data_IF_165541776412
#
_entry.id   IF_165541776412
#
_cell.length_a   1.000
_cell.length_b   1.000
_cell.length_c   1.000
_cell.angle_alpha   90.00
_cell.angle_beta   90.00
_cell.angle_gamma   90.00
#
_symmetry.space_group_name_H-M   'P 1'
#
loop_
_entity.id
_entity.type
_entity.pdbx_description
1 polymer ?
#
# COMPACT_ATOMS: atom_id res chain seq x y z
N UNK A 1 11.69 6.34 -9.00
CA UNK A 1 10.72 7.31 -9.66
C UNK A 1 9.23 6.81 -8.77
N UNK A 2 9.58 6.52 -7.25
CA UNK A 2 8.29 6.05 -6.56
C UNK A 2 8.25 4.63 -6.93
N UNK A 3 9.01 4.03 -7.41
CA UNK A 3 9.26 3.26 -8.71
C UNK A 3 7.94 2.16 -8.70
N UNK A 4 7.66 1.84 -7.71
CA UNK A 4 7.32 0.66 -7.23
C UNK A 4 5.98 0.58 -6.15
N UNK A 5 5.54 -0.65 -6.00
CA UNK A 5 4.58 -1.10 -4.26
C UNK A 5 5.10 -2.33 -3.99
N UNK A 6 5.33 -3.36 -4.91
CA UNK A 6 6.69 -3.69 -5.73
C UNK A 6 7.08 -3.86 -7.43
N UNK A 7 5.75 -4.14 -7.42
CA UNK A 7 4.87 -4.23 -8.07
C UNK A 7 3.09 -3.71 -8.07
N UNK A 8 2.07 -4.54 -7.36
CA UNK A 8 1.68 -4.50 -6.17
C UNK A 8 2.24 -5.75 -5.12
N UNK A 9 3.19 -6.91 -5.81
CA UNK A 9 3.88 -7.96 -5.44
C UNK A 9 4.94 -8.43 -6.18
N UNK A 10 6.08 -8.42 -6.00
CA UNK A 10 7.15 -9.27 -6.73
C UNK A 10 6.69 -10.59 -5.83
N UNK A 11 6.39 -11.49 -6.91
CA UNK A 11 6.67 -13.12 -6.07
C UNK A 11 8.29 -13.02 -7.38
N UNK A 12 9.55 -12.83 -6.66
CA UNK A 12 10.63 -12.19 -7.19
C UNK A 12 11.31 -12.64 -8.38
N UNK A 13 12.23 -11.54 -8.83
CA UNK A 13 13.53 -12.08 -9.34
C UNK A 13 14.72 -11.43 -9.36
N UNK A 14 14.51 -10.22 -9.41
CA UNK A 14 16.03 -9.25 -8.45
C UNK A 14 15.75 -8.99 -6.88
N UNK A 15 14.54 -9.39 -6.25
CA UNK A 15 14.92 -9.69 -5.13
C UNK A 15 14.61 -10.90 -4.87
N UNK A 16 14.63 -12.05 -5.36
CA UNK A 16 14.34 -13.27 -5.07
C UNK A 16 15.96 -14.01 -5.21
N UNK A 17 16.81 -13.71 -6.04
CA UNK A 17 17.78 -14.51 -6.54
C UNK A 17 19.38 -13.76 -5.59
N UNK A 18 19.20 -12.51 -6.00
CA UNK A 18 20.05 -11.79 -5.25
C UNK A 18 21.04 -11.69 -6.73
N UNK A 19 20.80 -11.57 -8.00
CA UNK A 19 20.93 -11.74 -9.28
C UNK A 19 21.09 -9.86 -9.26
N UNK A 20 21.70 -9.82 -10.14
CA UNK A 20 22.07 -8.39 -11.10
C UNK A 20 21.49 -9.18 -12.52
N UNK A 21 20.83 -7.98 -13.62
CA UNK A 21 20.81 -8.43 -14.53
C UNK A 21 22.16 -8.40 -15.49
N UNK A 22 22.35 -9.40 -15.88
CA UNK A 22 23.46 -9.51 -16.90
C UNK A 22 23.02 -8.66 -18.24
N UNK A 23 23.59 -7.82 -18.74
CA UNK A 23 23.81 -6.86 -19.66
C UNK A 23 24.54 -7.82 -21.11
N UNK A 24 24.98 -8.97 -21.43
CA UNK A 24 24.90 -10.09 -21.80
C UNK A 24 23.88 -11.12 -22.28
N UNK A 25 23.67 -11.44 -21.07
CA UNK A 25 21.94 -12.31 -21.23
C UNK A 25 21.51 -12.77 -22.27
N UNK A 26 21.20 -14.45 -22.66
CA UNK A 26 21.26 -14.61 -24.19
C UNK A 26 19.96 -15.90 -24.10
N UNK A 27 18.73 -15.20 -24.37
CA UNK A 27 17.65 -16.38 -24.15
C UNK A 27 18.25 -17.68 -25.25
N UNK A 28 18.85 -17.85 -25.74
CA UNK A 28 19.18 -19.23 -26.57
C UNK A 28 20.07 -20.34 -25.64
N UNK A 29 20.75 -19.44 -24.36
CA UNK A 29 21.27 -20.31 -23.08
C UNK A 29 20.46 -20.54 -21.93
N UNK A 30 18.75 -20.49 -22.19
CA UNK A 30 17.99 -19.72 -20.87
C UNK A 30 17.55 -21.28 -20.48
N UNK A 31 18.32 -22.49 -20.97
CA UNK A 31 18.01 -23.57 -19.67
C UNK A 31 19.56 -24.62 -19.64
N UNK A 32 20.44 -23.93 -20.24
CA UNK A 32 22.06 -24.55 -20.14
C UNK A 32 22.51 -24.44 -18.67
N UNK A 33 22.00 -23.53 -17.67
CA UNK A 33 22.71 -23.52 -16.41
C UNK A 33 20.95 -23.07 -15.82
N UNK A 34 21.16 -22.95 -14.25
CA UNK A 34 20.31 -22.54 -13.74
C UNK A 34 20.39 -20.89 -13.57
N UNK A 35 21.36 -20.30 -13.28
CA UNK A 35 21.60 -18.65 -13.42
C UNK A 35 21.15 -18.09 -14.97
N UNK A 36 21.20 -19.15 -16.22
CA UNK A 36 20.41 -18.52 -17.55
C UNK A 36 18.94 -18.95 -17.07
N UNK A 37 18.13 -19.68 -16.56
CA UNK A 37 17.13 -19.73 -16.27
C UNK A 37 17.06 -18.50 -15.79
N UNK A 38 17.70 -18.35 -14.69
CA UNK A 38 17.10 -17.39 -13.07
C UNK A 38 17.25 -15.80 -14.17
N UNK A 39 18.14 -15.69 -14.88
CA UNK A 39 18.15 -14.18 -15.72
C UNK A 39 17.10 -14.09 -17.28
N UNK A 40 16.44 -15.30 -17.59
CA UNK A 40 15.37 -15.41 -18.87
C UNK A 40 13.89 -15.16 -17.67
N UNK A 41 13.81 -15.58 -16.58
CA UNK A 41 12.52 -15.05 -15.90
C UNK A 41 12.60 -14.00 -15.29
N UNK A 42 13.86 -12.89 -14.72
CA UNK A 42 14.20 -11.72 -14.60
C UNK A 42 13.78 -10.96 -15.84
N UNK A 43 14.03 -11.11 -17.43
CA UNK A 43 13.94 -10.40 -18.67
C UNK A 43 12.15 -10.28 -18.89
N UNK A 44 11.60 -11.48 -18.76
CA UNK A 44 9.99 -12.20 -19.10
C UNK A 44 9.42 -10.95 -18.39
N UNK A 45 9.51 -11.03 -17.13
CA UNK A 45 8.59 -9.85 -15.83
C UNK A 45 9.07 -8.59 -15.93
N UNK A 46 10.43 -7.94 -17.08
CA UNK A 46 10.64 -6.89 -17.29
C UNK A 46 9.80 -6.62 -18.78
N UNK A 47 9.59 -7.21 -19.55
CA UNK A 47 9.01 -6.76 -20.90
C UNK A 47 7.45 -7.20 -20.54
N UNK A 48 6.84 -8.22 -20.04
CA UNK A 48 5.20 -8.27 -19.51
C UNK A 48 4.37 -6.66 -19.09
N UNK A 49 5.08 -5.94 -18.24
CA UNK A 49 4.67 -4.67 -17.69
C UNK A 49 4.79 -3.52 -18.03
N UNK A 50 3.96 -3.13 -18.59
CA UNK A 50 3.89 -1.76 -19.41
C UNK A 50 3.65 -0.86 -17.96
N UNK A 51 4.75 -0.54 -17.23
CA UNK A 51 4.68 -0.19 -15.89
C UNK A 51 3.75 1.36 -15.13
N UNK A 52 3.33 2.26 -16.69
CA UNK A 52 2.94 3.20 -16.52
C UNK A 52 1.17 2.99 -16.60
N UNK A 53 0.97 2.16 -16.63
CA UNK A 53 -0.92 1.86 -17.31
C UNK A 53 -1.27 1.07 -16.47
N UNK A 54 -0.06 0.35 -15.37
CA UNK A 54 0.07 -0.42 -14.11
C UNK A 54 -0.49 1.06 -12.98
N UNK A 55 0.34 1.84 -12.61
CA UNK A 55 0.32 2.79 -12.20
C UNK A 55 -0.77 3.80 -11.90
N UNK A 56 -1.35 4.30 -13.18
CA UNK A 56 -2.46 4.91 -13.57
C UNK A 56 -4.00 4.02 -12.90
N UNK A 57 -3.98 2.47 -13.45
CA UNK A 57 -5.12 2.11 -13.42
C UNK A 57 -5.32 2.12 -11.98
N UNK A 58 -4.12 1.40 -10.97
CA UNK A 58 -3.67 1.23 -9.58
C UNK A 58 -4.65 2.98 -9.13
N UNK A 59 -4.09 3.91 -8.98
CA UNK A 59 -4.54 5.25 -8.14
C UNK A 59 -5.89 5.32 -9.13
N UNK A 60 -6.26 5.10 -9.96
CA UNK A 60 -7.68 5.48 -10.39
C UNK A 60 -8.59 4.58 -9.40
N UNK A 61 -8.03 3.22 -9.63
CA UNK A 61 -9.53 1.87 -8.56
C UNK A 61 -9.25 2.50 -7.15
N UNK A 62 -7.93 2.66 -6.73
CA UNK A 62 -8.26 3.25 -5.39
C UNK A 62 -8.98 4.99 -4.84
N UNK A 63 -8.52 5.80 -6.21
CA UNK A 63 -9.72 6.54 -5.95
C UNK A 63 -10.87 6.72 -5.99
N UNK A 64 -11.47 5.90 -7.45
CA UNK A 64 -12.81 5.36 -7.46
C UNK A 64 -13.35 4.72 -5.93
N UNK A 65 -12.65 4.20 -5.25
CA UNK A 65 -13.00 3.28 -4.14
C UNK A 65 -12.89 3.92 -2.52
N UNK A 66 -12.48 5.24 -2.69
CA UNK A 66 -12.08 6.16 -1.78
C UNK A 66 -13.86 6.43 -0.84
N UNK A 67 -14.52 6.56 -1.68
CA UNK A 67 -16.03 6.80 -1.16
C UNK A 67 -16.37 5.53 -0.17
N UNK A 68 -15.74 4.60 -0.43
CA UNK A 68 -16.09 3.32 0.80
C UNK A 68 -15.26 2.88 1.35
N UNK A 69 -14.57 3.17 1.50
CA UNK A 69 -12.51 3.07 2.08
C UNK A 69 -12.91 4.17 3.14
N UNK A 70 -12.86 5.41 3.12
CA UNK A 70 -13.27 5.93 4.18
C UNK A 70 -15.06 6.51 5.25
N UNK A 71 -15.40 5.73 4.48
CA UNK A 71 -16.95 5.68 4.40
C UNK A 71 -18.00 7.03 4.50
N UNK A 72 -17.95 7.69 3.95
CA UNK A 72 -18.20 9.25 3.33
C UNK A 72 -18.97 9.34 2.57
N UNK A 73 -19.60 10.44 2.16
CA UNK A 73 -20.67 10.84 0.74
C UNK A 73 -19.45 11.60 -0.16
N UNK A 74 -19.70 10.92 -1.75
CA UNK A 74 -18.81 11.66 -2.85
C UNK A 74 -18.59 12.69 -3.01
N UNK A 75 -19.19 13.71 -2.26
CA UNK A 75 -19.05 15.03 -2.87
C UNK A 75 -18.14 15.45 -1.52
N UNK A 76 -18.33 14.52 -0.13
CA UNK A 76 -16.72 15.14 0.93
C UNK A 76 -15.60 14.48 0.67
N UNK A 77 -15.42 13.32 -0.33
CA UNK A 77 -14.26 12.77 -1.21
C UNK A 77 -13.84 13.60 -2.44
N UNK A 78 -14.48 13.74 -3.14
CA UNK A 78 -14.01 14.28 -4.69
C UNK A 78 -13.55 15.70 -4.34
N UNK A 79 -14.68 16.51 -3.78
CA UNK A 79 -14.20 18.06 -3.10
C UNK A 79 -13.42 17.89 -2.57
N UNK A 80 -12.02 18.64 -3.08
CA UNK A 80 -10.89 18.65 -2.32
C UNK A 80 -10.73 19.57 -1.07
N UNK A 81 -11.34 20.73 -0.85
CA UNK A 81 -11.54 21.56 0.16
C UNK A 81 -12.31 20.91 1.55
N UNK A 82 -13.28 19.65 1.21
CA UNK A 82 -14.12 18.88 1.93
C UNK A 82 -13.28 18.25 2.54
N UNK A 83 -12.62 17.23 1.71
CA UNK A 83 -11.79 16.03 1.87
C UNK A 83 -10.90 16.57 2.55
N UNK A 84 -9.38 17.45 2.18
CA UNK A 84 -8.88 17.72 2.94
C UNK A 84 -9.66 18.60 4.67
N UNK A 85 -10.38 19.00 4.61
CA UNK A 85 -11.04 19.32 5.78
C UNK A 85 -11.12 18.45 6.65
N UNK A 86 -11.86 17.71 5.77
CA UNK A 86 -12.48 16.38 7.05
C UNK A 86 -11.36 15.43 7.51
N UNK A 87 -10.23 15.07 6.44
CA UNK A 87 -8.92 13.75 6.58
C UNK A 87 -7.85 14.50 7.22
N UNK A 88 -7.48 15.80 7.15
CA UNK A 88 -6.29 16.01 7.46
C UNK A 88 -5.47 15.98 8.75
N UNK A 89 -6.55 15.73 9.76
CA UNK A 89 -6.46 15.15 11.22
C UNK A 89 -5.74 13.68 11.72
N UNK A 90 -6.42 13.07 10.28
CA UNK A 90 -6.44 11.62 10.19
C UNK A 90 -4.81 11.41 9.85
N UNK A 91 -4.53 11.96 8.65
CA UNK A 91 -3.37 12.06 8.66
C UNK A 91 -1.99 12.23 8.98
N UNK A 92 -2.05 13.05 10.67
CA UNK A 92 -1.71 12.99 11.69
C UNK A 92 -0.98 14.76 11.19
N UNK A 93 -1.89 15.63 10.16
CA UNK A 93 -1.48 17.13 10.48
C UNK A 93 -1.98 18.04 11.93
N UNK A 94 -1.11 18.61 12.38
CA UNK A 94 -0.54 19.53 13.61
C UNK A 94 -0.37 20.58 13.33
N UNK A 95 -0.73 21.95 14.13
CA UNK A 95 -0.52 23.07 14.04
C UNK A 95 0.70 23.13 15.49
N UNK A 96 1.60 23.96 15.08
CA UNK A 96 2.36 24.09 16.57
C UNK A 96 1.86 25.36 16.89
N UNK A 97 3.05 26.26 17.98
CA UNK A 97 2.32 27.49 18.55
C UNK A 97 2.70 28.60 17.28
N UNK A 98 3.62 28.46 16.79
CA UNK A 98 4.04 29.26 15.68
C UNK A 98 3.02 29.23 14.37
N UNK A 99 2.39 28.08 14.37
CA UNK A 99 0.81 28.21 13.57
C UNK A 99 1.75 27.62 12.14
N UNK A 100 2.89 26.71 12.18
CA UNK A 100 3.20 26.05 11.13
C UNK A 100 2.47 24.46 11.20
N UNK A 101 1.71 24.72 10.15
CA UNK A 101 1.46 22.98 9.79
C UNK A 101 2.51 21.95 9.18
N UNK A 102 2.48 20.93 10.36
CA UNK A 102 3.76 19.72 10.22
C UNK A 102 2.50 18.49 10.60
N UNK A 103 3.07 17.50 9.64
CA UNK A 103 2.80 15.99 9.51
C UNK A 103 3.39 15.09 10.37
N UNK A 104 2.62 14.50 11.58
CA UNK A 104 3.33 13.40 11.81
C UNK A 104 2.84 11.81 10.99
N UNK A 105 4.49 11.18 11.56
CA UNK A 105 4.64 9.94 11.36
C UNK A 105 3.38 8.89 12.05
N UNK A 106 3.14 9.18 12.89
CA UNK A 106 2.27 8.02 13.88
C UNK A 106 1.00 9.07 13.55
N UNK A 107 0.03 9.07 12.46
CA UNK A 107 -0.77 9.57 12.17
C UNK A 107 -2.14 8.70 12.56
N UNK A 108 -3.08 9.14 13.41
CA UNK A 108 -4.43 8.58 13.75
C UNK A 108 -4.45 7.26 12.91
N UNK A 109 -4.76 7.85 11.40
CA UNK A 109 -5.32 6.94 10.39
C UNK A 109 -4.62 5.28 10.51
N UNK A 110 -3.49 5.28 11.21
CA UNK A 110 -2.45 4.15 11.42
C UNK A 110 -2.96 3.30 12.02
N UNK A 111 -3.78 4.04 13.44
CA UNK A 111 -4.32 2.92 14.40
C UNK A 111 -5.91 2.52 14.56
N UNK A 112 -6.29 1.50 15.23
CA UNK A 112 -7.24 0.59 15.57
C UNK A 112 -7.93 1.76 16.68
N UNK A 113 -8.54 2.75 16.68
CA UNK A 113 -9.49 3.11 17.92
C UNK A 113 -8.21 4.02 18.94
N UNK A 114 -7.51 5.27 17.67
CA UNK A 114 -6.29 5.85 18.60
C UNK A 114 -7.01 6.93 19.79
N UNK A 115 -6.15 6.50 20.83
CA UNK A 115 -6.06 7.59 22.13
C UNK A 115 -4.76 8.75 22.05
N UNK A 116 -4.60 9.64 20.67
CA UNK A 116 -3.64 10.27 20.97
C UNK A 116 -2.16 10.02 21.36
N UNK A 117 -1.89 8.44 21.53
CA UNK A 117 -0.79 7.96 22.10
C UNK A 117 -0.22 6.77 21.12
N UNK A 118 1.07 5.98 20.75
CA UNK A 118 1.59 5.42 20.65
C UNK A 118 0.95 4.02 21.20
N UNK A 119 -0.01 3.08 20.67
CA UNK A 119 0.11 1.47 20.79
C UNK A 119 0.58 0.77 19.62
N UNK A 120 1.30 0.13 19.83
CA UNK A 120 1.64 -1.40 19.54
C UNK A 120 0.88 -1.94 19.31
N UNK A 121 -0.15 -2.51 19.72
CA UNK A 121 -1.75 -3.38 19.77
C UNK A 121 -2.59 -2.74 18.67
N UNK A 122 -2.30 -1.71 18.50
CA UNK A 122 -3.11 -0.67 17.51
C UNK A 122 -2.80 -0.48 16.50
N UNK A 123 -1.56 -0.25 15.77
CA UNK A 123 -0.80 0.37 15.07
C UNK A 123 -1.09 -0.67 13.88
N UNK A 124 -1.39 0.04 12.19
CA UNK A 124 -1.60 -0.50 11.18
C UNK A 124 -2.75 -1.48 11.35
N UNK A 125 -3.75 -1.39 11.96
CA UNK A 125 -4.96 -2.03 12.45
C UNK A 125 -6.34 -1.49 12.15
N UNK A 126 -6.12 -0.16 12.09
CA UNK A 126 -7.59 0.71 11.30
C UNK A 126 -8.04 0.10 10.03
N UNK A 127 -9.56 -0.36 10.70
CA UNK A 127 -10.32 -0.82 8.80
C UNK A 127 -10.02 -0.34 8.04
N UNK A 128 -9.99 1.31 7.30
CA UNK A 128 -9.45 2.05 6.53
C UNK A 128 -8.41 1.05 5.51
N UNK A 129 -6.82 0.39 6.05
CA UNK A 129 -6.18 0.38 5.68
C UNK A 129 -6.30 -1.06 4.84
N UNK A 130 -7.33 -1.96 5.30
CA UNK A 130 -7.51 -3.33 5.68
C UNK A 130 -8.79 -3.08 4.28
N UNK A 131 -9.43 -1.73 3.68
CA UNK A 131 -10.50 -1.75 2.83
C UNK A 131 -9.67 -1.11 1.71
N UNK A 132 -8.48 -0.39 1.91
CA UNK A 132 -7.73 0.09 1.00
C UNK A 132 -6.71 -1.33 0.28
N UNK A 133 -6.23 -2.03 1.13
CA UNK A 133 -5.79 -3.02 0.36
C UNK A 133 -6.86 -4.03 -0.18
N UNK A 134 -7.50 -4.29 0.16
CA UNK A 134 -9.07 -5.14 -0.43
C UNK A 134 -9.19 -4.13 -1.50
N UNK A 135 -9.34 -2.67 -2.22
CA UNK A 135 -9.92 -2.62 -3.26
C UNK A 135 -8.84 -2.19 -4.07
N UNK A 136 -7.57 -2.52 -3.67
CA UNK A 136 -6.08 -2.67 -5.00
C UNK A 136 -6.24 -4.24 -5.23
N UNK A 137 -6.34 -5.03 -4.54
CA UNK A 137 -5.79 -6.39 -5.22
C UNK A 137 -7.17 -7.06 -4.95
N UNK A 138 -8.09 -7.05 -4.41
CA UNK A 138 -9.76 -7.81 -4.53
C UNK A 138 -10.67 -6.50 -5.87
N UNK A 139 -9.95 -5.12 -5.77
CA UNK A 139 -11.03 -4.10 -6.47
C UNK A 139 -12.43 -3.91 -5.33
N UNK A 140 -12.78 -3.03 -6.36
CA UNK A 140 -13.97 -1.99 -5.17
C UNK A 140 -14.79 -2.65 -4.56
N UNK A 141 -15.46 -3.84 -5.28
CA UNK A 141 -16.65 -4.50 -5.25
C UNK A 141 -16.54 -5.56 -4.10
N UNK A 142 -15.11 -5.65 -3.63
CA UNK A 142 -14.81 -6.18 -2.31
C UNK A 142 -14.62 -5.55 -1.37
N UNK A 143 -15.32 -4.22 -1.03
CA UNK A 143 -15.98 -3.20 0.07
C UNK A 143 -17.02 -2.86 0.24
N UNK A 144 -17.29 -2.89 -1.51
CA UNK A 144 -19.21 -2.54 -1.46
C UNK A 144 -20.19 -3.71 -0.85
N UNK A 145 -20.98 -2.44 -0.29
CA UNK A 145 -22.37 -3.19 0.74
C UNK A 145 -21.95 -4.40 1.57
N UNK A 146 -20.69 -4.11 2.27
CA UNK A 146 -20.55 -4.34 3.44
C UNK A 146 -21.73 -4.70 4.82
N UNK A 147 -21.94 -5.67 4.91
CA UNK A 147 -22.83 -5.76 6.38
C UNK A 147 -22.58 -5.30 7.49
N UNK A 148 -22.95 -5.77 8.46
CA UNK A 148 -22.37 -5.21 9.69
C UNK A 148 -21.05 -6.04 10.48
N UNK A 149 -20.01 -5.31 10.59
CA UNK A 149 -18.55 -5.90 11.11
C UNK A 149 -17.95 -6.42 10.21
N UNK A 150 -18.24 -6.91 8.47
CA UNK A 150 -17.40 -6.64 7.60
C UNK A 150 -16.28 -5.52 7.26
N UNK A 151 -15.18 -5.65 7.00
CA UNK A 151 -14.60 -4.65 6.12
C UNK A 151 -13.60 -4.86 4.95
N UNK A 152 -14.15 -6.12 4.85
CA UNK A 152 -13.53 -7.06 3.26
C UNK A 152 -14.40 -8.41 3.12
N UNK A 153 -14.36 -8.38 1.74
CA UNK A 153 -15.13 -9.80 0.70
C UNK A 153 -14.15 -10.31 0.22
N UNK A 154 -14.61 -12.39 0.02
CA UNK A 154 -13.71 -12.67 -1.13
C UNK A 154 -14.12 -12.60 -2.44
N UNK A 155 -13.30 -11.86 -3.57
CA UNK A 155 -13.65 -11.58 -4.57
C UNK A 155 -14.52 -12.77 -5.63
N UNK A 156 -15.37 -11.95 -6.28
CA UNK A 156 -16.70 -12.85 -7.19
C UNK A 156 -16.13 -13.66 -8.03
N UNK A 157 -14.69 -12.31 -9.08
CA UNK A 157 -13.95 -13.01 -10.35
C UNK A 157 -12.49 -12.94 -9.86
N UNK A 158 -12.13 -12.94 -11.38
CA UNK A 158 -10.38 -13.05 -10.93
C UNK A 158 -10.08 -11.68 -10.82
N UNK A 159 -9.07 -11.82 -10.13
CA UNK A 159 -8.51 -10.68 -9.24
C UNK A 159 -7.05 -10.26 -9.49
N UNK A 160 -6.57 -9.04 -8.72
CA UNK A 160 -4.83 -9.00 -8.83
C UNK A 160 -4.40 -10.34 -7.77
N UNK A 161 -4.80 -10.08 -6.86
CA UNK A 161 -4.38 -11.20 -5.50
C UNK A 161 -4.54 -12.50 -6.60
N UNK A 162 -5.62 -13.09 -7.30
CA UNK A 162 -5.73 -14.54 -7.76
C UNK A 162 -4.44 -14.88 -9.01
N UNK A 163 -4.53 -13.63 -9.53
CA UNK A 163 -3.93 -13.11 -10.88
C UNK A 163 -1.84 -13.87 -10.49
N UNK A 164 -1.88 -13.32 -9.22
CA UNK A 164 0.16 -13.10 -8.77
C UNK A 164 -0.38 -14.14 -7.53
N UNK A 165 -1.26 -15.08 -7.43
CA UNK A 165 -1.08 -16.28 -6.70
C UNK A 165 -1.16 -15.99 -5.41
N UNK A 166 -1.28 -14.64 -4.52
CA UNK A 166 -0.67 -14.09 -3.38
C UNK A 166 -1.64 -15.12 -2.07
N UNK A 167 -1.08 -15.69 -1.31
CA UNK A 167 -1.67 -16.46 0.01
C UNK A 167 -1.04 -15.70 1.64
N UNK A 168 -0.21 -14.33 1.23
CA UNK A 168 0.17 -14.62 2.97
C UNK A 168 0.61 -12.30 2.64
N UNK A 169 0.02 -12.13 3.56
CA UNK A 169 0.29 -10.64 3.77
C UNK A 169 1.93 -10.20 4.21
N UNK A 170 2.27 -9.47 3.21
CA UNK A 170 3.84 -8.55 3.56
C UNK A 170 3.76 -7.34 4.27
N UNK A 171 5.37 -7.32 5.06
CA UNK A 171 4.81 -6.03 5.44
C UNK A 171 5.30 -4.55 4.56
N UNK A 172 5.67 -5.05 3.37
CA UNK A 172 5.36 -4.16 1.87
C UNK A 172 3.68 -3.39 1.93
N UNK A 173 2.84 -5.13 1.76
CA UNK A 173 1.61 -4.59 1.33
C UNK A 173 0.96 -3.65 2.34
N UNK A 174 1.17 -4.28 3.57
CA UNK A 174 0.44 -3.17 5.09
C UNK A 174 1.14 -1.95 4.87
N UNK A 175 2.56 -1.55 4.58
CA UNK A 175 3.17 -0.12 4.22
C UNK A 175 2.61 0.30 3.50
N UNK A 176 2.27 -0.02 2.64
CA UNK A 176 1.59 0.60 1.16
C UNK A 176 0.08 0.72 0.88
N UNK A 177 -0.74 0.15 1.82
CA UNK A 177 -2.03 0.63 2.64
C UNK A 177 -1.98 2.15 3.38
N UNK A 178 -1.01 2.22 4.13
CA UNK A 178 -0.93 3.24 5.07
C UNK A 178 -0.21 4.00 4.23
N UNK A 179 0.75 3.99 2.99
CA UNK A 179 1.35 5.14 2.37
C UNK A 179 0.16 5.77 1.47
N UNK A 180 -0.69 4.91 0.75
CA UNK A 180 -2.46 5.10 0.09
C UNK A 180 -2.96 6.12 1.05
N UNK A 181 -3.11 5.93 1.63
CA UNK A 181 -4.27 6.29 2.79
C UNK A 181 -4.32 7.68 3.16
N UNK A 182 -2.86 7.96 3.78
CA UNK A 182 -2.41 9.34 3.52
C UNK A 182 -2.15 9.83 2.43
N UNK A 183 -1.89 9.16 1.38
CA UNK A 183 -2.09 10.38 0.23
C UNK A 183 -3.46 10.46 -0.48
N UNK A 184 -4.49 9.21 -0.37
CA UNK A 184 -5.46 9.45 -0.77
C UNK A 184 -6.76 10.41 0.43
N UNK A 185 -6.24 10.57 1.64
CA UNK A 185 -6.58 11.79 2.50
C UNK A 185 -6.67 13.47 1.60
N UNK A 186 -5.74 13.60 1.19
CA UNK A 186 -4.87 15.06 0.60
C UNK A 186 -5.30 15.25 -0.85
N UNK A 187 -4.41 14.01 -1.86
CA UNK A 187 -4.21 14.77 -3.23
C UNK A 187 -4.80 15.17 -4.01
N UNK A 188 -4.63 16.26 -4.64
CA UNK A 188 -4.92 16.59 -5.70
C UNK A 188 -4.91 15.71 -6.94
N UNK A 189 -6.30 15.53 -8.06
CA UNK A 189 -5.87 14.79 -9.12
C UNK A 189 -4.97 14.83 -9.97
N UNK A 190 -4.18 16.20 -10.27
CA UNK A 190 -3.37 16.46 -10.83
C UNK A 190 -1.60 15.59 -10.06
N UNK A 191 -1.57 15.84 -9.10
CA UNK A 191 -0.97 14.76 -7.88
C UNK A 191 -0.82 13.30 -7.93
N UNK A 192 -2.25 13.03 -7.80
CA UNK A 192 -2.29 11.24 -8.06
C UNK A 192 -1.68 10.41 -9.58
N UNK A 193 -1.45 11.29 -10.76
CA UNK A 193 -1.14 10.03 -11.65
C UNK A 193 0.58 10.53 -11.35
N UNK A 194 1.25 10.65 -10.33
CA UNK A 194 2.79 10.97 -10.50
C UNK A 194 3.59 10.54 -9.26
N UNK A 195 2.65 10.44 -7.69
CA UNK A 195 2.94 9.58 -6.84
C UNK A 195 4.40 10.43 -6.40
N UNK A 196 4.36 10.89 -6.51
CA UNK A 196 5.90 11.73 -5.99
C UNK A 196 6.41 11.49 -4.25
N UNK A 197 7.79 10.88 -4.53
CA UNK A 197 8.18 10.33 -3.17
C UNK A 197 8.08 12.03 -1.85
N UNK A 198 8.30 13.07 -2.27
CA UNK A 198 7.37 14.27 -0.93
C UNK A 198 6.28 14.92 -1.86
N UNK A 199 5.12 14.67 -1.31
CA UNK A 199 3.90 15.46 -1.79
C UNK A 199 4.15 16.89 -1.83
N UNK A 200 4.05 17.46 -3.28
CA UNK A 200 4.39 18.79 -3.48
C UNK A 200 3.97 20.10 -3.04
N UNK A 201 2.68 20.18 -2.17
CA UNK A 201 2.14 21.62 -1.58
C UNK A 201 2.72 21.20 -0.09
N UNK A 202 2.40 20.05 0.71
CA UNK A 202 2.96 19.80 1.98
C UNK A 202 3.98 19.70 2.07
N UNK A 203 4.70 18.82 1.47
CA UNK A 203 6.19 18.17 1.73
C UNK A 203 6.24 17.05 2.36
N UNK A 204 5.31 16.21 2.81
CA UNK A 204 4.70 15.19 3.39
C UNK A 204 5.84 14.37 2.59
N UNK A 205 6.97 13.50 3.43
CA UNK A 205 8.04 12.64 2.96
C UNK A 205 7.76 11.21 3.09
N UNK A 206 6.89 11.06 1.92
CA UNK A 206 5.68 9.77 1.94
C UNK A 206 7.02 8.36 1.81
N UNK A 207 8.18 8.72 1.14
CA UNK A 207 9.20 7.63 0.94
C UNK A 207 9.90 7.72 2.60
N UNK A 208 10.04 8.57 3.09
CA UNK A 208 10.63 8.47 4.37
C UNK A 208 9.15 7.81 5.49
N UNK A 209 8.39 8.04 5.21
CA UNK A 209 7.55 7.07 6.20
C UNK A 209 7.34 5.58 5.94
N UNK A 210 7.47 5.58 4.47
CA UNK A 210 7.23 4.26 3.52
C UNK A 210 8.50 3.21 4.34
N UNK A 211 9.87 3.72 4.22
CA UNK A 211 11.34 3.37 5.07
C UNK A 211 10.87 2.94 5.98
N UNK A 212 10.27 3.73 7.29
CA UNK A 212 10.32 3.88 8.75
C UNK A 212 9.18 2.82 9.45
N UNK A 213 7.96 2.64 8.52
CA UNK A 213 7.22 1.96 8.40
C UNK A 213 7.66 0.42 8.50
N UNK A 214 8.54 0.10 7.24
CA UNK A 214 8.73 -0.61 6.59
C UNK A 214 10.02 -1.68 7.78
N UNK A 215 10.99 -0.59 8.36
CA UNK A 215 11.70 -1.00 8.74
C UNK A 215 11.14 -1.56 10.30
N UNK A 216 9.76 -0.80 10.91
CA UNK A 216 9.61 -1.07 12.29
C UNK A 216 9.01 -2.53 12.11
N UNK A 217 7.99 -2.68 10.95
CA UNK A 217 7.75 -4.20 10.40
C UNK A 217 8.58 -5.25 10.44
N UNK A 218 9.56 -4.94 9.91
CA UNK A 218 10.91 -6.09 9.75
C UNK A 218 11.71 -6.16 11.23
N UNK A 219 12.02 -4.72 11.42
CA UNK A 219 12.90 -5.18 12.90
C UNK A 219 11.85 -6.14 14.08
N UNK A 220 10.48 -5.78 14.00
CA UNK A 220 9.44 -6.65 14.68
C UNK A 220 9.44 -8.06 14.52
N UNK A 221 9.39 -8.59 13.15
CA UNK A 221 9.51 -10.02 12.85
C UNK A 221 10.82 -10.28 13.05
N UNK A 222 12.25 -10.19 12.59
CA UNK A 222 13.17 -10.34 12.96
C UNK A 222 13.35 -10.73 14.50
N UNK A 223 13.05 -9.58 15.38
CA UNK A 223 12.98 -10.00 16.50
C UNK A 223 11.79 -10.71 17.42
N UNK A 224 10.69 -11.25 16.73
CA UNK A 224 9.74 -12.19 16.92
C UNK A 224 8.62 -11.37 17.96
N UNK A 225 8.86 -9.85 17.70
CA UNK A 225 7.76 -8.93 18.83
C UNK A 225 6.51 -9.54 18.79
N UNK A 226 5.60 -9.80 19.52
CA UNK A 226 3.97 -10.21 19.67
C UNK A 226 3.20 -9.51 18.94
N UNK A 227 3.16 -8.11 19.40
CA UNK A 227 2.44 -7.25 18.29
C UNK A 227 2.50 -7.27 17.41
N UNK A 228 3.95 -7.58 16.19
CA UNK A 228 3.93 -7.17 14.98
C UNK A 228 3.58 -9.12 14.46
N UNK A 229 4.01 -10.02 15.13
CA UNK A 229 3.27 -10.83 14.88
C UNK A 229 1.67 -10.46 14.93
N UNK A 230 0.95 -10.31 15.75
CA UNK A 230 -0.51 -10.45 15.84
C UNK A 230 -1.30 -9.17 14.82
N UNK A 231 -0.16 -8.02 14.18
CA UNK A 231 -0.22 -7.54 13.16
C UNK A 231 -0.07 -8.34 11.62
N UNK A 232 0.50 -8.79 11.43
CA UNK A 232 0.77 -10.35 10.35
C UNK A 232 -0.83 -11.24 10.83
N UNK A 233 -0.56 -11.93 11.49
CA UNK A 233 -1.84 -12.77 11.81
C UNK A 233 -3.14 -12.21 11.75
N UNK A 234 -3.52 -11.06 11.83
CA UNK A 234 -4.79 -10.43 11.92
C UNK A 234 -4.71 -9.68 10.41
N UNK A 235 -4.09 -9.13 9.57
CA UNK A 235 -3.98 -9.27 8.21
C UNK A 235 -4.34 -10.42 7.65
N UNK A 236 -3.95 -12.06 7.80
CA UNK A 236 -3.87 -12.95 7.08
C UNK A 236 -5.48 -13.73 7.47
N UNK A 237 -5.75 -13.05 8.90
CA UNK A 237 -6.82 -13.40 9.34
C UNK A 237 -8.37 -12.94 8.51
N UNK A 238 -7.82 -11.65 7.55
CA UNK A 238 -9.01 -11.31 6.92
C UNK A 238 -8.63 -11.14 5.24
N UNK A 239 -7.64 -11.82 5.16
CA UNK A 239 -6.86 -11.98 3.60
C UNK A 239 -7.04 -13.43 3.46
N UNK A 240 -5.89 -14.19 4.20
CA UNK A 240 -5.53 -15.32 3.55
C UNK A 240 -5.86 -16.75 4.90
N UNK A 241 -6.83 -16.67 5.36
CA UNK A 241 -7.12 -17.65 6.49
C UNK A 241 -7.32 -19.24 6.08
#
# INVERSE_FOLDING_TARGET
KFTYMNMLWLCGSDEVFHLAVDSHYNPANQFKSVDEQLQGILYELREEIPTNQQQSNGSHRIRSAGPFIFGCQNDTFYNENSRVATFKEDIGFTMDEDRVGSYSKLAKILFKAYENTFDKWKIFRNPILIKAYSALVRGVSSIQNLTEGEVTKSPRHHTVESAWGVREITPAAIVMAAIFMSFLSYSDEKILMNFQPIGGHMKINYQEDYEFYLEYLHKGLYSKAPSVLDIMDKWNQHFYP
#
